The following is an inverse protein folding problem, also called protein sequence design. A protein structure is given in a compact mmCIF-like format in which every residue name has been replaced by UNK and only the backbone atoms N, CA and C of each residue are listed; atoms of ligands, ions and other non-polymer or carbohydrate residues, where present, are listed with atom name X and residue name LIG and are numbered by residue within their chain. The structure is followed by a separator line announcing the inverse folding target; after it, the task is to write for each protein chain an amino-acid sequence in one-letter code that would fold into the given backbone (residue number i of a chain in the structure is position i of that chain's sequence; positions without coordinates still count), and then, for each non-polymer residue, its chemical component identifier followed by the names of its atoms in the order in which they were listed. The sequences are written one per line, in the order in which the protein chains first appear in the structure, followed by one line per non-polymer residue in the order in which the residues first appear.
data_IF_084057236369
#
_entry.id   IF_084057236369
#
_cell.length_a   1.000
_cell.length_b   1.000
_cell.length_c   1.000
_cell.angle_alpha   90.00
_cell.angle_beta   90.00
_cell.angle_gamma   90.00
#
_symmetry.space_group_name_H-M   'P 1'
#
loop_
_entity.id
_entity.type
_entity.pdbx_description
1 polymer ?
#
# COMPACT_ATOMS: atom_id res chain seq x y z
N UNK A 1 -0.67 17.27 -17.60
CA UNK A 1 -1.09 16.06 -16.80
C UNK A 1 -2.93 16.24 -16.30
N UNK A 2 -4.21 15.28 -16.34
CA UNK A 2 -5.20 15.04 -15.95
C UNK A 2 -4.79 15.13 -14.40
N UNK A 3 -5.62 16.13 -13.58
CA UNK A 3 -6.07 16.17 -12.38
C UNK A 3 -7.19 15.79 -11.98
N UNK A 4 -7.64 15.34 -10.40
CA UNK A 4 -9.27 15.23 -10.03
C UNK A 4 -9.83 16.49 -10.66
N UNK A 5 -11.22 16.06 -10.17
CA UNK A 5 -12.22 17.45 -10.58
C UNK A 5 -11.83 18.20 -8.86
N UNK A 6 -12.27 19.15 -8.95
CA UNK A 6 -11.89 19.83 -8.09
C UNK A 6 -12.62 19.58 -6.91
N UNK A 7 -14.01 19.64 -7.11
CA UNK A 7 -15.24 19.75 -5.95
C UNK A 7 -15.61 18.41 -5.78
N UNK A 8 -14.82 16.84 -6.30
CA UNK A 8 -14.61 16.19 -5.60
C UNK A 8 -12.90 15.85 -4.84
N UNK A 9 -12.38 16.83 -4.99
CA UNK A 9 -10.72 16.74 -4.00
C UNK A 9 -11.51 17.59 -3.25
N UNK A 10 -12.06 18.57 -3.07
CA UNK A 10 -12.68 19.35 -1.84
C UNK A 10 -13.55 18.30 -1.08
N UNK A 11 -14.09 17.57 -1.91
CA UNK A 11 -15.25 16.86 -0.98
C UNK A 11 -14.14 15.84 -0.42
N UNK A 12 -13.38 15.49 -0.53
CA UNK A 12 -12.33 14.05 -0.11
C UNK A 12 -11.38 14.60 0.90
N UNK A 13 -10.81 15.53 0.66
CA UNK A 13 -9.64 16.83 1.99
C UNK A 13 -10.53 16.57 2.50
N UNK A 14 -12.13 17.39 2.44
CA UNK A 14 -13.01 18.01 3.52
C UNK A 14 -13.70 16.68 4.21
N UNK A 15 -13.76 15.66 3.64
CA UNK A 15 -14.98 14.96 4.52
C UNK A 15 -14.19 13.40 4.59
N UNK A 16 -13.48 12.81 3.90
CA UNK A 16 -12.83 11.54 3.71
C UNK A 16 -11.34 10.99 4.40
N UNK A 17 -9.99 12.33 4.28
CA UNK A 17 -9.42 12.42 4.33
C UNK A 17 -9.18 12.64 5.88
N UNK A 18 -9.82 13.79 6.66
CA UNK A 18 -9.70 13.07 8.11
C UNK A 18 -9.90 12.38 8.89
N UNK A 19 -10.50 11.60 8.45
CA UNK A 19 -10.52 10.03 9.22
C UNK A 19 -9.87 9.39 9.72
N UNK A 20 -8.32 9.03 8.63
CA UNK A 20 -7.61 8.84 8.47
C UNK A 20 -6.35 9.36 9.85
N UNK A 21 -6.71 10.31 10.64
CA UNK A 21 -6.04 10.89 11.69
C UNK A 21 -5.88 10.05 13.10
N UNK A 22 -7.00 9.22 13.25
CA UNK A 22 -7.42 7.77 14.52
C UNK A 22 -6.94 6.86 13.95
N UNK A 23 -5.94 6.46 12.92
CA UNK A 23 -5.77 5.11 12.36
C UNK A 23 -4.42 5.27 12.88
N UNK A 24 -3.96 3.51 13.34
CA UNK A 24 -2.64 3.25 13.33
C UNK A 24 -1.53 4.38 12.58
N UNK A 25 0.10 4.10 13.07
CA UNK A 25 0.69 4.91 12.22
C UNK A 25 1.41 3.94 11.06
N UNK A 26 0.89 3.15 10.56
CA UNK A 26 1.20 2.36 9.33
C UNK A 26 0.28 2.96 8.77
N UNK A 27 -1.33 3.15 8.69
CA UNK A 27 -2.52 3.48 7.82
C UNK A 27 -3.01 4.69 8.12
N UNK A 28 -1.82 5.78 8.79
CA UNK A 28 -2.20 7.49 9.05
C UNK A 28 -2.31 8.29 7.98
N UNK A 29 -2.62 9.62 7.96
CA UNK A 29 -2.51 10.69 6.66
C UNK A 29 -1.60 10.56 5.90
N UNK A 30 -0.09 10.35 6.06
CA UNK A 30 0.82 10.56 5.49
C UNK A 30 0.65 8.81 4.35
N UNK A 31 0.48 8.00 5.09
CA UNK A 31 0.21 6.88 4.22
C UNK A 31 -1.10 7.16 2.98
N UNK A 32 -1.89 7.14 2.83
CA UNK A 32 -2.87 7.18 2.04
C UNK A 32 -2.85 9.10 1.53
N UNK A 33 -1.86 9.91 1.80
CA UNK A 33 -1.17 10.84 0.79
C UNK A 33 -0.54 10.42 0.00
N UNK A 34 0.50 9.41 0.03
CA UNK A 34 1.62 8.28 -0.58
C UNK A 34 0.63 7.57 -1.63
N UNK A 35 -0.39 7.04 -0.99
CA UNK A 35 -1.20 6.02 -1.82
C UNK A 35 -1.91 6.82 -2.83
N UNK A 36 -2.74 7.70 -2.61
CA UNK A 36 -2.93 8.92 -3.48
C UNK A 36 -2.18 8.96 -4.68
N UNK A 37 -1.00 9.58 -4.50
CA UNK A 37 -0.01 10.12 -5.29
C UNK A 37 0.88 8.93 -6.24
N UNK A 38 0.79 7.84 -6.12
CA UNK A 38 0.68 6.73 -6.46
C UNK A 38 0.27 6.30 -7.46
N UNK A 39 -1.39 6.56 -7.17
CA UNK A 39 -1.79 5.51 -7.20
C UNK A 39 -2.32 7.01 -8.81
N UNK A 40 -2.69 7.97 -8.41
CA UNK A 40 -2.65 9.07 -9.28
C UNK A 40 -1.18 8.75 -10.63
N UNK A 41 -0.13 8.77 -10.66
CA UNK A 41 0.78 8.28 -11.09
C UNK A 41 0.49 7.15 -11.93
N UNK A 42 0.20 6.02 -11.63
CA UNK A 42 -0.04 4.75 -12.41
C UNK A 42 -1.73 5.35 -13.53
N UNK A 43 -2.42 5.89 -12.92
CA UNK A 43 -3.60 6.16 -13.60
C UNK A 43 -3.22 6.59 -14.73
N UNK A 44 -2.34 7.66 -14.83
CA UNK A 44 -1.76 8.36 -15.98
C UNK A 44 -0.96 7.42 -16.77
N UNK A 45 -0.34 6.58 -16.32
CA UNK A 45 0.65 5.38 -17.33
C UNK A 45 -0.48 4.59 -17.83
N UNK A 46 -1.66 4.17 -17.43
CA UNK A 46 -2.82 3.13 -17.92
C UNK A 46 -4.07 3.97 -18.25
N UNK A 47 -3.86 5.19 -18.51
CA UNK A 47 -4.77 5.80 -19.15
C UNK A 47 -6.25 5.50 -18.20
N UNK A 48 -6.42 5.06 -17.14
CA UNK A 48 -7.50 4.87 -16.10
C UNK A 48 -8.01 6.32 -15.46
N UNK A 49 -9.26 6.25 -15.50
CA UNK A 49 -9.91 7.28 -15.00
C UNK A 49 -9.71 8.20 -13.66
N UNK A 50 -9.15 9.13 -13.62
CA UNK A 50 -8.29 9.26 -12.51
C UNK A 50 -9.75 10.00 -11.32
N UNK A 51 -10.78 10.49 -11.73
CA UNK A 51 -11.60 10.90 -10.20
C UNK A 51 -11.81 9.37 -9.80
N UNK A 52 -12.07 8.57 -10.53
CA UNK A 52 -12.17 6.74 -9.82
C UNK A 52 -11.19 6.61 -9.03
N UNK A 53 -9.81 6.46 -9.47
CA UNK A 53 -8.94 6.62 -9.02
C UNK A 53 -8.58 7.28 -7.81
N UNK A 54 -8.40 8.76 -7.90
CA UNK A 54 -8.52 8.87 -6.91
C UNK A 54 -9.32 8.68 -5.63
N UNK A 55 -10.60 8.75 -5.90
CA UNK A 55 -11.57 8.35 -4.50
C UNK A 55 -11.34 6.97 -4.77
N UNK A 56 -10.84 5.50 -5.18
CA UNK A 56 -10.44 4.29 -4.91
C UNK A 56 -9.35 4.21 -3.85
N UNK A 57 -8.02 5.22 -3.94
CA UNK A 57 -7.17 5.82 -3.09
C UNK A 57 -7.70 6.16 -1.60
N UNK A 58 -8.36 7.37 -1.99
CA UNK A 58 -8.77 7.81 -0.45
C UNK A 58 -9.66 7.02 0.46
N UNK A 59 -10.54 6.22 -0.10
CA UNK A 59 -10.78 4.96 0.41
C UNK A 59 -10.32 3.57 0.99
N UNK A 60 -9.67 3.68 0.08
CA UNK A 60 -9.15 2.12 0.54
C UNK A 60 -9.19 1.30 1.46
N UNK A 61 -8.84 1.91 3.08
CA UNK A 61 -7.90 1.79 4.24
C UNK A 61 -9.86 2.24 5.38
N UNK A 62 -10.43 3.14 4.59
CA UNK A 62 -11.45 3.32 5.95
C UNK A 62 -11.69 2.15 6.45
N UNK A 63 -11.99 0.82 6.55
CA UNK A 63 -12.52 0.05 7.31
C UNK A 63 -11.92 -0.62 8.47
N UNK A 64 -10.43 -0.31 8.29
CA UNK A 64 -9.34 -0.25 9.60
C UNK A 64 -10.46 0.80 10.69
N UNK A 65 -11.33 0.96 11.14
CA UNK A 65 -12.38 1.29 12.25
C UNK A 65 -12.86 0.12 12.85
N UNK A 66 -12.60 -0.89 11.77
CA UNK A 66 -13.53 -2.14 12.16
C UNK A 66 -12.15 -3.35 12.31
N UNK A 67 -12.78 -4.82 12.03
CA UNK A 67 -11.48 -5.33 11.93
C UNK A 67 -10.92 -5.98 11.04
N UNK A 68 -9.11 -5.53 11.45
CA UNK A 68 -8.00 -5.82 10.12
C UNK A 68 -8.61 -6.85 9.64
N UNK A 69 -8.60 -8.09 9.79
CA UNK A 69 -8.91 -9.18 8.34
C UNK A 69 -9.47 -9.06 7.58
N UNK A 70 -10.52 -7.97 7.63
CA UNK A 70 -11.49 -8.05 6.89
C UNK A 70 -11.40 -6.33 6.44
N UNK A 71 -10.93 -5.62 6.82
CA UNK A 71 -10.77 -3.86 6.63
C UNK A 71 -11.04 -3.85 4.99
N UNK A 72 -10.30 -4.45 3.98
CA UNK A 72 -10.53 -4.19 2.63
C UNK A 72 -12.17 -3.93 2.25
N UNK A 73 -12.69 -5.23 2.28
CA UNK A 73 -14.10 -5.59 2.43
C UNK A 73 -14.97 -4.68 2.88
N UNK A 74 -14.97 -4.04 4.39
CA UNK A 74 -15.00 -2.71 5.31
C UNK A 74 -15.28 -1.50 4.29
N UNK A 75 -14.10 -1.16 3.98
CA UNK A 75 -13.20 -0.35 2.80
C UNK A 75 -14.40 0.10 1.88
N UNK A 76 -14.28 -1.17 1.13
CA UNK A 76 -15.21 -1.15 -0.12
C UNK A 76 -16.94 -0.97 0.21
N UNK A 77 -17.14 -1.57 1.40
CA UNK A 77 -19.24 -1.56 1.83
C UNK A 77 -18.66 0.21 1.76
N UNK A 78 -18.22 0.79 2.90
CA UNK A 78 -18.26 2.07 2.86
C UNK A 78 -18.41 2.78 1.82
N UNK A 79 -17.11 2.36 1.00
CA UNK A 79 -17.35 3.82 -0.34
C UNK A 79 -18.68 3.61 -1.06
N UNK A 80 -19.07 2.04 -1.27
CA UNK A 80 -20.49 1.90 -1.84
C UNK A 80 -21.58 2.56 -1.06
N UNK A 81 -21.52 2.68 0.25
CA UNK A 81 -22.37 2.92 0.70
C UNK A 81 -22.80 4.90 0.89
N UNK A 82 -21.47 5.41 0.30
CA UNK A 82 -21.60 6.90 0.65
C UNK A 82 -22.46 7.44 -1.02
N UNK A 83 -23.50 7.57 -0.13
CA UNK A 83 -24.57 7.93 -1.36
C UNK A 83 -24.09 9.92 -1.96
N UNK A 84 -23.05 10.40 -1.54
CA UNK A 84 -22.36 11.14 -1.51
C UNK A 84 -21.91 10.76 -3.08
N UNK A 85 -21.28 10.03 -3.01
CA UNK A 85 -20.64 9.79 -4.17
C UNK A 85 -21.23 9.81 -5.46
N UNK A 86 -22.08 9.47 -5.85
CA UNK A 86 -23.85 9.26 -6.58
C UNK A 86 -23.41 10.98 -7.99
N UNK A 87 -23.01 12.07 -6.88
CA UNK A 87 -22.77 13.00 -7.72
C UNK A 87 -21.63 12.99 -8.63
N UNK A 88 -21.03 12.29 -8.74
CA UNK A 88 -19.53 12.07 -9.65
C UNK A 88 -19.86 10.77 -10.15
N UNK A 89 -19.98 9.51 -9.62
CA UNK A 89 -20.11 8.27 -10.19
C UNK A 89 -21.64 7.44 -10.56
N UNK A 90 -21.62 6.79 -11.88
CA UNK A 90 -22.66 5.90 -11.92
C UNK A 90 -22.92 4.77 -10.61
N UNK A 91 -24.13 4.37 -10.85
CA UNK A 91 -24.12 2.78 -9.57
C UNK A 91 -23.47 2.14 -10.41
N UNK A 92 -22.94 1.84 -11.06
CA UNK A 92 -21.77 1.01 -12.31
C UNK A 92 -20.26 1.08 -11.51
N UNK A 93 -19.81 1.95 -12.20
CA UNK A 93 -18.73 2.89 -11.37
C UNK A 93 -18.08 2.57 -9.59
N UNK A 94 -19.57 3.06 -8.55
CA UNK A 94 -19.37 2.61 -7.94
C UNK A 94 -19.09 1.12 -7.33
N UNK A 95 -19.78 0.25 -8.14
CA UNK A 95 -19.64 -1.09 -7.99
C UNK A 95 -18.38 -1.68 -8.14
N UNK A 96 -17.70 -1.14 -9.59
CA UNK A 96 -16.44 -1.04 -9.96
C UNK A 96 -15.22 -0.51 -8.48
N UNK A 97 -15.50 0.23 -8.11
CA UNK A 97 -14.41 1.17 -7.44
C UNK A 97 -14.54 0.28 -5.89
N UNK A 98 -15.74 -0.02 -5.83
CA UNK A 98 -16.01 -0.68 -4.44
C UNK A 98 -14.86 -2.11 -4.35
N UNK A 99 -15.47 -3.17 -6.19
CA UNK A 99 -14.33 -4.45 -6.35
C UNK A 99 -12.88 -3.98 -6.35
N UNK A 100 -12.11 -2.53 -6.73
CA UNK A 100 -11.22 -2.16 -6.65
C UNK A 100 -10.50 -2.23 -5.34
N UNK A 101 -11.33 -1.59 -4.24
CA UNK A 101 -10.83 -1.32 -3.09
C UNK A 101 -10.97 -2.25 -2.26
N UNK A 102 -11.75 -3.27 -2.10
CA UNK A 102 -11.41 -4.91 -2.16
C UNK A 102 -9.99 -5.53 -2.46
N UNK A 103 -9.51 -5.47 -3.56
CA UNK A 103 -8.79 -5.75 -3.97
C UNK A 103 -6.86 -5.66 -3.91
N UNK A 104 -7.20 -4.20 -3.05
CA UNK A 104 -5.94 -3.80 -2.29
C UNK A 104 -5.11 -4.69 -1.67
N UNK A 105 -5.74 -5.69 -0.74
CA UNK A 105 -4.88 -6.63 0.23
C UNK A 105 -3.70 -7.52 -0.58
N UNK A 106 -2.71 -6.86 -0.08
CA UNK A 106 -1.13 -7.82 -0.60
C UNK A 106 -0.98 -8.71 -0.21
N UNK A 107 -2.18 -9.79 0.64
CA UNK A 107 -1.75 -11.39 0.73
C UNK A 107 -3.23 -12.12 -0.02
N UNK A 108 -4.03 -11.18 -0.93
CA UNK A 108 -5.30 -11.38 -1.58
C UNK A 108 -4.62 -13.04 -2.72
N UNK A 109 -5.57 -13.92 -2.45
CA UNK A 109 -4.86 -15.21 -3.28
C UNK A 109 -5.23 -14.85 -4.95
N UNK A 110 -5.86 -14.06 -5.19
CA UNK A 110 -5.90 -13.98 -6.46
C UNK A 110 -5.67 -12.57 -7.17
N UNK A 111 -5.73 -12.62 -8.10
CA UNK A 111 -5.66 -10.75 -8.68
C UNK A 111 -6.59 -10.01 -8.81
N UNK A 112 -6.17 -8.89 -8.72
CA UNK A 112 -7.17 -7.71 -9.33
C UNK A 112 -8.52 -7.98 -10.16
N UNK A 113 -9.45 -7.65 -9.97
CA UNK A 113 -10.52 -8.22 -10.74
C UNK A 113 -10.58 -6.72 -11.66
N UNK A 114 -10.05 -5.41 -11.83
CA UNK A 114 -9.57 -4.59 -12.54
C UNK A 114 -8.39 -3.77 -12.81
N UNK A 115 -8.30 -2.94 -13.75
CA UNK A 115 -7.46 -1.94 -13.74
C UNK A 115 -7.54 -1.00 -12.37
N UNK A 116 -8.55 -0.66 -12.18
CA UNK A 116 -8.44 -0.06 -10.44
C UNK A 116 -8.34 -1.13 -9.39
N UNK A 117 -8.11 -1.81 -9.39
CA UNK A 117 -7.65 -2.76 -8.46
C UNK A 117 -6.27 -2.98 -8.34
N UNK A 118 -5.62 -3.16 -9.80
CA UNK A 118 -4.08 -3.42 -10.12
C UNK A 118 -3.44 -2.18 -9.61
N UNK A 119 -4.04 -1.18 -9.96
CA UNK A 119 -3.63 0.46 -9.62
C UNK A 119 -3.62 0.48 -7.84
N UNK A 120 -4.83 0.13 -7.31
CA UNK A 120 -4.69 0.56 -5.91
C UNK A 120 -3.78 -0.52 -5.05
N UNK A 121 -3.65 -2.00 -5.37
CA UNK A 121 -3.59 -2.64 -4.77
C UNK A 121 -1.22 -2.72 -5.48
N UNK A 122 -0.83 -2.10 -6.12
CA UNK A 122 0.53 -1.65 -6.49
C UNK A 122 0.68 -0.73 -6.00
N UNK A 123 0.26 0.45 -5.77
CA UNK A 123 0.15 1.65 -5.16
C UNK A 123 0.15 1.88 -3.62
N UNK A 124 -0.43 1.02 -3.07
CA UNK A 124 -0.60 0.50 -1.52
C UNK A 124 0.84 -0.24 -1.23
N UNK A 125 1.70 -0.78 -2.55
CA UNK A 125 2.86 -1.23 -2.04
C UNK A 125 3.88 0.02 -1.61
N UNK A 126 4.55 -0.43 -0.47
CA UNK A 126 5.88 0.80 -0.73
C UNK A 126 7.26 0.02 -0.21
N UNK A 127 7.48 -0.20 -1.69
CA UNK A 127 8.82 -1.43 -1.92
C UNK A 127 10.41 -0.77 -2.05
N UNK A 128 10.09 0.54 -1.98
CA UNK A 128 11.65 1.41 -1.60
C UNK A 128 12.37 0.33 -0.44
N UNK A 129 13.65 -0.23 -1.21
CA UNK A 129 14.52 -0.89 -0.10
C UNK A 129 14.64 -0.63 1.59
N UNK A 130 14.93 0.38 1.09
CA UNK A 130 15.57 0.77 2.81
C UNK A 130 14.19 0.74 3.78
N UNK A 131 13.13 1.47 3.00
CA UNK A 131 12.16 1.38 3.90
C UNK A 131 11.35 0.01 3.92
N UNK A 132 11.88 -0.72 3.26
CA UNK A 132 11.11 -2.27 3.14
C UNK A 132 12.11 -3.21 4.56
N UNK A 133 13.58 -2.84 4.58
CA UNK A 133 13.99 -2.79 5.84
C UNK A 133 13.55 -2.41 6.70
N UNK A 134 13.69 -1.29 7.05
CA UNK A 134 12.93 -0.06 8.35
C UNK A 134 11.86 -0.83 8.78
N UNK A 135 11.03 -0.97 7.87
CA UNK A 135 9.58 -1.76 8.31
C UNK A 135 10.03 -2.92 9.52
N UNK A 136 10.70 -3.91 8.34
CA UNK A 136 10.65 -5.08 8.73
C UNK A 136 11.46 -5.13 10.46
N UNK A 137 12.56 -4.35 10.74
CA UNK A 137 13.42 -4.24 11.72
C UNK A 137 12.39 -3.55 12.87
N UNK A 138 11.81 -2.52 13.12
CA UNK A 138 10.56 -1.84 13.63
C UNK A 138 9.74 -2.99 14.05
N UNK A 139 9.46 -4.22 13.14
CA UNK A 139 8.26 -4.88 13.22
C UNK A 139 9.08 -5.82 14.42
N UNK A 140 10.20 -6.07 13.89
CA UNK A 140 10.81 -7.31 15.01
C UNK A 140 11.11 -6.93 16.01
N UNK A 141 11.56 -5.48 16.49
CA UNK A 141 12.06 -4.98 17.74
C UNK A 141 10.38 -5.07 18.30
N UNK A 142 9.22 -4.50 17.88
CA UNK A 142 8.08 -4.35 18.70
C UNK A 142 7.81 -5.84 19.17
N UNK A 143 8.05 -7.16 18.34
CA UNK A 143 7.01 -8.16 18.64
C UNK A 143 7.89 -9.33 19.22
N UNK A 144 9.17 -9.36 18.90
CA UNK A 144 10.40 -10.27 19.29
C UNK A 144 11.67 -9.89 19.29
N UNK A 145 10.77 -8.51 21.24
CA UNK A 145 12.68 -8.07 21.74
C UNK A 145 13.10 -9.21 22.53
N UNK A 146 12.78 -10.85 22.69
CA UNK A 146 13.74 -11.89 22.73
C UNK A 146 14.53 -11.79 22.06
N UNK A 147 14.91 -11.48 20.63
CA UNK A 147 15.64 -11.41 19.86
C UNK A 147 16.70 -10.73 20.16
N UNK A 148 18.59 -11.56 20.24
CA UNK A 148 19.41 -10.75 19.99
C UNK A 148 19.55 -10.14 18.53
N UNK A 149 20.46 -9.43 17.86
CA UNK A 149 21.27 -8.76 17.04
C UNK A 149 20.86 -9.78 15.63
N UNK A 150 21.84 -10.67 15.73
CA UNK A 150 21.83 -11.92 14.95
C UNK A 150 20.19 -12.33 14.95
N UNK A 151 19.95 -12.68 15.53
CA UNK A 151 18.33 -13.10 15.74
C UNK A 151 17.38 -12.02 14.74
N UNK A 152 17.60 -10.85 15.25
CA UNK A 152 16.78 -9.70 13.69
C UNK A 152 17.13 -10.08 12.81
N UNK A 153 18.55 -10.19 12.66
CA UNK A 153 19.41 -10.40 11.27
C UNK A 153 18.22 -11.77 10.52
N UNK A 154 18.82 -12.53 11.03
CA UNK A 154 18.21 -14.09 10.66
C UNK A 154 16.48 -13.43 10.04
N UNK A 155 15.64 -13.35 11.03
CA UNK A 155 14.47 -12.42 10.82
C UNK A 155 14.26 -11.98 9.72
N UNK A 156 15.30 -10.97 9.24
CA UNK A 156 15.22 -9.99 8.12
C UNK A 156 15.30 -10.84 6.64
N UNK A 157 16.25 -11.62 6.82
CA UNK A 157 16.15 -12.68 5.94
C UNK A 157 15.15 -13.58 5.76
N UNK A 158 15.09 -14.17 6.39
CA UNK A 158 13.28 -15.15 6.38
C UNK A 158 12.10 -14.26 5.71
N UNK A 159 11.78 -13.38 6.10
CA UNK A 159 10.83 -12.20 5.54
C UNK A 159 10.93 -11.72 4.43
N UNK A 160 12.23 -11.41 4.29
CA UNK A 160 12.70 -10.74 2.72
C UNK A 160 12.37 -11.69 2.17
N UNK A 161 13.02 -12.95 2.08
CA UNK A 161 12.75 -13.89 1.17
C UNK A 161 11.55 -14.39 0.80
N UNK A 162 10.54 -14.60 1.77
CA UNK A 162 9.16 -15.17 2.22
C UNK A 162 8.44 -13.98 1.00
N UNK A 163 8.66 -12.70 1.22
CA UNK A 163 7.63 -11.93 0.60
C UNK A 163 8.17 -11.75 -0.64
N UNK A 164 9.65 -11.03 -1.09
CA UNK A 164 9.82 -10.13 -1.83
C UNK A 164 10.66 -10.98 -2.63
N UNK A 165 11.09 -11.98 -2.34
CA UNK A 165 12.71 -13.09 -3.44
C UNK A 165 11.67 -13.36 -4.85
N UNK A 166 12.48 -13.57 -5.74
CA UNK A 166 11.83 -13.92 -6.98
C UNK A 166 10.80 -15.47 -6.56
N UNK A 167 10.86 -16.01 -5.32
CA UNK A 167 9.67 -16.60 -5.05
C UNK A 167 8.98 -16.77 -4.20
N UNK A 168 9.02 -15.06 -3.31
CA UNK A 168 8.23 -14.57 -2.84
C UNK A 168 6.32 -14.08 -3.23
N UNK A 169 5.98 -13.68 -2.23
CA UNK A 169 3.83 -13.79 -3.03
C UNK A 169 3.70 -12.58 -2.84
N UNK A 170 4.97 -11.81 -3.13
CA UNK A 170 4.35 -10.23 -3.94
C UNK A 170 4.49 -10.31 -5.27
N UNK A 171 2.96 -9.79 -5.88
CA UNK A 171 3.35 -9.30 -7.03
C UNK A 171 2.67 -8.24 -7.38
N UNK A 172 3.39 -7.47 -8.48
CA UNK A 172 3.39 -6.30 -8.94
C UNK A 172 2.56 -6.30 -9.99
N UNK A 173 1.54 -5.43 -10.84
CA UNK A 173 0.69 -5.90 -11.78
C UNK A 173 0.29 -4.47 -12.84
N UNK A 174 1.28 -3.30 -12.80
CA UNK A 174 2.03 -2.46 -13.49
C UNK A 174 3.19 -2.51 -13.69
N UNK A 175 3.09 -3.00 -15.02
CA UNK A 175 4.74 -2.83 -15.73
C UNK A 175 5.39 -1.52 -15.90
N UNK A 176 5.90 -1.00 -15.65
CA UNK A 176 7.10 0.06 -15.78
C UNK A 176 7.12 0.81 -14.46
N UNK A 177 6.34 0.51 -13.40
CA UNK A 177 6.09 1.17 -11.93
C UNK A 177 7.45 1.26 -11.25
N UNK A 178 7.37 2.06 -10.68
CA UNK A 178 8.28 3.02 -9.19
C UNK A 178 8.35 1.04 -8.62
N UNK A 179 7.50 1.01 -8.58
CA UNK A 179 7.96 -0.07 -7.61
C UNK A 179 8.51 -1.60 -8.22
N UNK A 180 8.27 -1.64 -9.43
CA UNK A 180 8.77 -3.12 -10.34
C UNK A 180 10.83 -2.85 -10.52
N UNK A 181 11.17 -1.55 -10.14
CA UNK A 181 12.11 -0.97 -10.12
C UNK A 181 12.74 -1.55 -8.44
N UNK A 182 11.96 -1.09 -7.86
CA UNK A 182 11.94 -0.78 -6.82
C UNK A 182 12.39 -2.07 -6.12
N UNK A 183 11.16 -3.09 -6.68
CA UNK A 183 11.78 -4.70 -6.48
C UNK A 183 12.84 -5.33 -6.82
N UNK A 184 13.05 -4.95 -8.13
CA UNK A 184 14.24 -5.66 -8.44
C UNK A 184 16.11 -5.48 -7.66
N UNK A 185 15.80 -3.91 -7.55
CA UNK A 185 16.99 -3.66 -6.57
C UNK A 185 16.71 -4.32 -5.29
N UNK A 186 15.68 -4.60 -4.53
CA UNK A 186 15.13 -5.33 -3.48
C UNK A 186 16.00 -6.75 -3.68
N UNK A 187 15.50 -7.24 -4.09
CA UNK A 187 15.84 -8.88 -5.48
C UNK A 187 17.21 -8.68 -5.15
N UNK A 188 18.27 -7.71 -5.37
CA UNK A 188 19.75 -8.01 -5.81
C UNK A 188 20.19 -7.82 -4.48
N UNK A 189 19.25 -7.12 -3.43
CA UNK A 189 19.93 -7.52 -2.26
C UNK A 189 19.62 -8.33 -1.13
N UNK A 190 18.48 -8.92 -1.90
CA UNK A 190 18.00 -10.35 -0.85
C UNK A 190 19.01 -11.55 -1.38
N UNK A 191 19.59 -11.39 -2.76
CA UNK A 191 20.42 -12.12 -3.30
C UNK A 191 21.92 -12.25 -2.70
N UNK A 192 22.31 -11.07 -1.94
CA UNK A 192 23.71 -10.85 -1.68
C UNK A 192 23.66 -10.07 -0.63
N UNK A 193 23.62 -10.91 0.88
CA UNK A 193 23.34 -10.26 1.86
C UNK A 193 24.32 -9.54 2.48
N UNK A 194 25.31 -10.25 1.89
CA UNK A 194 26.82 -8.96 2.42
C UNK A 194 26.47 -7.83 1.56
N UNK A 195 25.94 -7.18 1.20
CA UNK A 195 25.93 -5.57 0.75
C UNK A 195 24.31 -5.28 1.32
N UNK A 196 23.58 -6.25 1.75
CA UNK A 196 22.44 -6.37 2.99
C UNK A 196 22.91 -5.77 4.27
N UNK A 197 23.97 -6.67 4.95
CA UNK A 197 23.77 -6.65 6.27
C UNK A 197 24.88 -4.82 6.60
N UNK A 198 25.18 -4.51 5.97
CA UNK A 198 25.43 -2.61 6.19
C UNK A 198 24.49 -2.31 6.23
N UNK A 199 23.45 -2.33 5.57
CA UNK A 199 22.34 -1.52 5.55
C UNK A 199 21.63 -2.14 6.71
N UNK A 200 21.32 -3.73 7.11
CA UNK A 200 20.52 -3.90 7.99
C UNK A 200 21.56 -3.36 9.55
N UNK A 201 22.26 -2.84 9.80
CA UNK A 201 23.46 -2.65 10.70
C UNK A 201 22.98 -1.30 11.32
N UNK A 202 22.93 -0.58 10.21
CA UNK A 202 22.65 1.04 9.96
C UNK A 202 21.17 1.25 10.64
N UNK A 203 20.44 1.27 9.82
CA UNK A 203 18.69 0.81 10.35
C UNK A 203 19.00 0.83 11.84
N UNK A 204 18.95 -0.62 12.08
CA UNK A 204 19.31 -1.29 13.57
C UNK A 204 19.38 -0.42 14.16
N UNK A 205 20.72 0.13 14.31
CA UNK A 205 21.18 0.98 15.34
C UNK A 205 20.00 2.18 15.58
N UNK A 206 19.66 2.81 14.22
CA UNK A 206 19.06 4.10 14.44
C UNK A 206 17.81 3.95 15.02
N UNK A 207 16.95 2.63 15.10
CA UNK A 207 15.66 2.18 15.74
C UNK A 207 15.81 1.44 16.94
N UNK A 208 16.95 1.72 17.22
CA UNK A 208 16.93 0.71 18.88
C UNK A 208 17.54 2.02 19.69
N UNK A 209 17.77 3.29 19.43
CA UNK A 209 18.02 4.48 20.10
C UNK A 209 16.35 4.76 20.59
#
# INVERSE_FOLDING_TARGET
MKNPSLDLVEFIETQILPQYQTFDRAHNMEHVIRVIRSSLQLAQQTGADIDMVYTIAAYHDLGLTGPRAIHHITSGKILQADARLKRWFSSEQLRLMKEAVEDHRASASRAPRSIYGKIVAEADRDLEPTTVVRRTIQFGLANYAQLDREGHWKRLLQHLDEKYSTRGYIHLWISGSQNERWLAELRQLIANPAELRPIFEQIFNEEKQ
#
